data_IF_969739048524
#
_entry.id   IF_969739048524
#
_cell.length_a   1.000
_cell.length_b   1.000
_cell.length_c   1.000
_cell.angle_alpha   90.00
_cell.angle_beta   90.00
_cell.angle_gamma   90.00
#
_symmetry.space_group_name_H-M   'P 1'
#
loop_
_entity.id
_entity.type
_entity.pdbx_description
1 polymer ?
#
# COMPACT_ATOMS: atom_id res chain seq x y z
N UNK A 1 -9.83 87.05 -27.17
CA UNK A 1 -10.83 86.02 -28.29
C UNK A 1 -9.20 84.64 -28.57
N UNK A 2 -10.17 83.86 -27.76
CA UNK A 2 -11.29 82.42 -27.66
C UNK A 2 -10.51 81.76 -29.06
N UNK A 3 -10.53 81.31 -28.53
CA UNK A 3 -11.61 79.68 -28.10
C UNK A 3 -10.55 78.36 -27.37
N UNK A 4 -11.82 77.93 -26.84
CA UNK A 4 -10.91 76.65 -26.65
C UNK A 4 -12.02 75.05 -26.63
N UNK A 5 -11.89 74.10 -26.71
CA UNK A 5 -10.82 72.99 -25.85
C UNK A 5 -11.15 71.24 -26.59
N UNK A 6 -10.16 70.55 -26.13
CA UNK A 6 -10.13 69.06 -25.73
C UNK A 6 -10.59 68.62 -27.27
N UNK A 7 -9.90 67.39 -27.38
CA UNK A 7 -10.33 66.36 -28.20
C UNK A 7 -9.96 64.92 -27.57
N UNK A 8 -10.61 63.69 -27.22
CA UNK A 8 -10.76 62.61 -26.14
C UNK A 8 -9.42 61.62 -26.69
N UNK A 9 -8.85 60.61 -25.40
CA UNK A 9 -8.19 59.66 -25.38
C UNK A 9 -8.77 58.39 -26.01
N UNK A 10 -7.71 57.92 -27.26
CA UNK A 10 -7.75 56.41 -27.86
C UNK A 10 -7.93 55.43 -26.61
N UNK A 11 -8.98 54.44 -26.37
CA UNK A 11 -8.57 53.25 -25.45
C UNK A 11 -7.79 52.31 -26.06
N UNK A 12 -6.96 51.78 -25.90
CA UNK A 12 -6.09 50.67 -26.12
C UNK A 12 -6.81 49.51 -26.12
N UNK A 13 -7.29 48.69 -27.05
CA UNK A 13 -8.31 47.70 -27.47
C UNK A 13 -6.86 46.67 -26.93
N UNK A 14 -6.38 46.30 -25.85
CA UNK A 14 -6.08 45.43 -24.84
C UNK A 14 -6.14 43.64 -25.79
N UNK A 15 -6.00 43.08 -26.22
CA UNK A 15 -6.10 41.68 -26.99
C UNK A 15 -6.50 40.62 -25.66
N UNK A 16 -8.17 41.05 -26.04
CA UNK A 16 -8.53 39.72 -24.75
C UNK A 16 -8.76 38.60 -25.21
N UNK A 17 -8.32 38.27 -26.44
CA UNK A 17 -8.62 36.76 -27.24
C UNK A 17 -7.49 35.41 -27.32
N UNK A 18 -6.39 35.85 -26.79
CA UNK A 18 -5.30 34.60 -26.20
C UNK A 18 -5.93 34.12 -24.75
N UNK A 19 -6.29 35.01 -24.22
CA UNK A 19 -6.26 34.46 -22.90
C UNK A 19 -7.55 33.13 -22.47
N UNK A 20 -8.52 33.32 -23.30
CA UNK A 20 -9.41 32.70 -23.46
C UNK A 20 -9.33 31.39 -23.77
N UNK A 21 -8.64 31.19 -25.20
CA UNK A 21 -8.16 30.24 -25.99
C UNK A 21 -7.13 29.39 -25.29
N UNK A 22 -6.61 29.44 -24.19
CA UNK A 22 -5.52 29.10 -23.25
C UNK A 22 -6.64 27.99 -22.21
N UNK A 23 -7.92 28.61 -22.01
CA UNK A 23 -8.60 27.98 -21.07
C UNK A 23 -9.47 26.88 -21.51
N UNK A 24 -9.70 26.84 -23.06
CA UNK A 24 -10.62 25.85 -23.59
C UNK A 24 -9.85 24.51 -23.57
N UNK A 25 -8.31 25.02 -23.96
CA UNK A 25 -7.49 23.72 -24.12
C UNK A 25 -7.12 22.46 -22.75
N UNK A 26 -7.30 23.55 -21.73
CA UNK A 26 -6.99 22.88 -20.08
C UNK A 26 -7.91 22.23 -20.36
N UNK A 27 -9.02 22.64 -20.05
CA UNK A 27 -10.64 22.09 -19.56
C UNK A 27 -10.48 20.75 -20.40
N UNK A 28 -10.42 20.16 -21.76
CA UNK A 28 -10.37 19.38 -22.60
C UNK A 28 -10.07 17.90 -22.23
N UNK A 29 -8.91 18.31 -22.20
CA UNK A 29 -8.10 16.97 -21.58
C UNK A 29 -8.86 16.09 -20.36
N UNK A 30 -9.46 17.03 -19.35
CA UNK A 30 -9.80 16.18 -18.17
C UNK A 30 -11.41 15.89 -18.83
N UNK A 31 -12.00 15.75 -19.49
CA UNK A 31 -13.46 16.08 -20.48
C UNK A 31 -13.92 14.26 -20.34
N UNK A 32 -15.00 14.38 -19.91
CA UNK A 32 -15.54 12.79 -19.92
C UNK A 32 -15.39 11.76 -21.63
N UNK A 33 -15.40 12.86 -22.20
CA UNK A 33 -15.24 12.01 -23.73
C UNK A 33 -14.01 11.87 -24.46
N UNK A 34 -12.54 12.40 -23.81
CA UNK A 34 -11.41 12.43 -24.25
C UNK A 34 -11.56 11.19 -23.19
N UNK A 35 -11.54 11.41 -22.00
CA UNK A 35 -11.58 9.78 -20.61
C UNK A 35 -11.95 8.21 -21.56
N UNK A 36 -13.62 8.69 -22.19
CA UNK A 36 -14.12 7.76 -22.88
C UNK A 36 -12.89 7.11 -24.14
N UNK A 37 -12.51 8.12 -24.62
CA UNK A 37 -11.43 7.73 -26.60
C UNK A 37 -10.29 7.08 -25.95
N UNK A 38 -9.54 7.47 -24.70
CA UNK A 38 -8.69 6.79 -24.06
C UNK A 38 -8.76 5.82 -23.90
N UNK A 39 -9.85 5.12 -23.40
CA UNK A 39 -10.55 3.84 -22.76
C UNK A 39 -11.03 3.18 -23.43
N UNK A 40 -10.96 3.36 -24.69
CA UNK A 40 -11.72 2.63 -26.32
C UNK A 40 -10.30 2.26 -26.32
N UNK A 41 -9.50 3.29 -26.51
CA UNK A 41 -8.01 2.74 -26.72
C UNK A 41 -7.22 1.66 -25.98
N UNK A 42 -7.12 2.02 -24.79
CA UNK A 42 -6.99 1.37 -23.74
C UNK A 42 -7.47 -0.40 -23.76
N UNK A 43 -8.60 -0.05 -24.18
CA UNK A 43 -9.53 -1.46 -24.64
C UNK A 43 -8.94 -2.76 -25.90
N UNK A 44 -8.42 -1.73 -26.43
CA UNK A 44 -7.94 -2.60 -28.03
C UNK A 44 -6.45 -2.84 -27.67
N UNK A 45 -5.71 -2.42 -26.73
CA UNK A 45 -4.65 -2.84 -26.01
C UNK A 45 -4.60 -4.47 -25.26
N UNK A 46 -3.79 -5.43 -25.80
CA UNK A 46 -3.94 -6.61 -24.62
C UNK A 46 -2.96 -6.21 -23.49
N UNK A 47 -1.99 -5.84 -23.60
CA UNK A 47 -0.42 -4.99 -22.71
C UNK A 47 -0.93 -4.61 -22.00
N UNK A 48 -1.68 -3.06 -22.56
CA UNK A 48 -2.09 -2.46 -21.54
C UNK A 48 -3.46 -2.83 -20.55
N UNK A 49 -4.32 -3.23 -20.76
CA UNK A 49 -5.52 -3.93 -20.19
C UNK A 49 -4.61 -4.66 -18.67
N UNK A 50 -3.49 -5.84 -19.21
CA UNK A 50 -3.12 -6.43 -18.31
C UNK A 50 -2.21 -5.80 -17.45
N UNK A 51 -1.77 -4.12 -17.40
CA UNK A 51 -1.39 -3.07 -16.64
C UNK A 51 -2.31 -2.45 -15.86
N UNK A 52 -3.35 -2.58 -16.38
CA UNK A 52 -4.93 -1.92 -15.40
C UNK A 52 -5.38 -2.62 -14.54
N UNK A 53 -5.87 -4.21 -15.07
CA UNK A 53 -5.37 -5.52 -14.38
C UNK A 53 -4.80 -5.00 -12.80
N UNK A 54 -3.65 -5.41 -13.09
CA UNK A 54 -2.64 -5.17 -11.95
C UNK A 54 -2.52 -3.56 -11.02
N UNK A 55 -2.97 -2.71 -11.93
CA UNK A 55 -3.49 -1.40 -10.77
C UNK A 55 -4.61 -1.34 -9.99
N UNK A 56 -5.66 -2.50 -10.66
CA UNK A 56 -6.90 -2.36 -9.70
C UNK A 56 -6.68 -3.58 -8.79
N UNK A 57 -5.73 -4.66 -9.13
CA UNK A 57 -5.31 -5.60 -8.08
C UNK A 57 -4.65 -4.93 -7.04
N UNK A 58 -3.79 -3.70 -7.35
CA UNK A 58 -2.67 -3.19 -6.00
C UNK A 58 -3.82 -2.20 -5.23
N UNK A 59 -5.12 -1.64 -5.98
CA UNK A 59 -5.93 -0.83 -4.91
C UNK A 59 -6.54 -2.02 -4.09
N UNK A 60 -6.93 -3.01 -4.39
CA UNK A 60 -7.68 -3.90 -3.91
C UNK A 60 -6.86 -4.96 -2.94
N UNK A 61 -5.68 -4.93 -3.31
CA UNK A 61 -4.69 -5.70 -2.72
C UNK A 61 -4.50 -6.74 -1.11
N UNK A 62 -4.74 -8.11 -1.75
CA UNK A 62 -4.97 -9.15 -0.94
C UNK A 62 -3.50 -9.56 -0.29
N UNK A 63 -3.25 -10.13 0.94
CA UNK A 63 -2.26 -11.10 1.15
C UNK A 63 -2.91 -12.54 1.79
N UNK A 64 -1.59 -12.93 1.51
CA UNK A 64 -2.40 -14.83 2.24
C UNK A 64 -0.73 -15.01 2.57
N UNK A 65 -0.80 -15.75 3.75
CA UNK A 65 0.16 -16.37 4.21
C UNK A 65 -0.23 -17.47 4.92
N UNK A 66 0.96 -19.06 4.28
CA UNK A 66 0.10 -20.51 4.58
C UNK A 66 1.57 -20.78 5.35
N UNK A 67 1.04 -21.47 6.13
CA UNK A 67 2.25 -22.57 6.50
C UNK A 67 2.27 -24.06 6.80
N UNK A 68 3.42 -24.33 5.52
CA UNK A 68 3.15 -25.39 5.42
C UNK A 68 3.97 -26.44 6.02
N UNK A 69 4.99 -26.29 6.76
CA UNK A 69 5.64 -26.80 8.26
C UNK A 69 5.79 -25.80 8.81
N UNK A 70 5.68 -26.48 10.08
CA UNK A 70 4.96 -27.54 10.51
C UNK A 70 3.42 -27.06 10.31
N UNK A 71 2.85 -28.71 10.40
CA UNK A 71 1.44 -28.73 10.59
C UNK A 71 0.75 -28.09 11.78
N UNK A 72 -0.19 -27.24 11.01
CA UNK A 72 -0.44 -26.45 12.16
C UNK A 72 -2.30 -26.87 12.00
N UNK A 73 -2.78 -27.14 13.06
CA UNK A 73 -4.72 -27.46 13.14
C UNK A 73 -5.51 -26.16 12.29
N UNK A 74 -6.40 -27.32 11.03
CA UNK A 74 -7.28 -25.56 10.41
C UNK A 74 -8.11 -25.13 11.72
N UNK A 75 -8.47 -24.44 11.18
CA UNK A 75 -9.62 -23.67 12.58
C UNK A 75 -11.23 -23.33 11.22
N UNK A 76 -11.88 -23.78 11.61
CA UNK A 76 -13.26 -23.31 10.88
C UNK A 76 -14.22 -23.28 11.71
N UNK A 77 -15.05 -22.15 11.37
CA UNK A 77 -15.00 -21.44 10.81
C UNK A 77 -13.43 -20.46 11.12
N UNK A 78 -13.10 -19.26 9.93
CA UNK A 78 -11.63 -18.94 10.59
C UNK A 78 -12.33 -17.88 11.30
N UNK A 79 -11.59 -17.46 12.27
CA UNK A 79 -11.03 -16.62 13.59
C UNK A 79 -11.11 -14.90 12.82
N UNK A 80 -11.96 -13.97 13.04
CA UNK A 80 -11.54 -12.88 12.98
C UNK A 80 -10.71 -11.67 13.70
N UNK A 81 -9.28 -11.42 13.44
CA UNK A 81 -8.59 -10.73 14.64
C UNK A 81 -8.78 -9.27 14.24
N UNK A 82 -9.32 -8.66 14.75
CA UNK A 82 -9.80 -6.95 14.67
C UNK A 82 -8.39 -7.03 15.05
N UNK A 83 -8.12 -4.87 14.62
CA UNK A 83 -7.23 -4.29 15.30
C UNK A 83 -7.21 -4.08 16.89
N UNK A 84 -6.26 -4.70 17.43
CA UNK A 84 -6.27 -4.37 19.18
C UNK A 84 -6.42 -2.89 19.52
N UNK A 85 -6.52 -2.61 20.64
CA UNK A 85 -6.37 -1.56 21.52
C UNK A 85 -4.91 -1.16 21.85
N UNK A 86 -4.20 -0.27 21.47
CA UNK A 86 -2.55 0.24 21.96
C UNK A 86 -2.94 0.39 23.46
N UNK A 87 -1.86 -0.97 24.18
CA UNK A 87 -1.77 -0.13 25.59
C UNK A 87 -1.19 1.11 25.97
N UNK A 88 -1.88 1.34 27.35
CA UNK A 88 -1.96 2.78 28.01
C UNK A 88 -2.52 3.81 27.04
N UNK A 89 -2.85 4.03 25.70
CA UNK A 89 -3.75 3.97 24.88
C UNK A 89 -4.88 4.12 24.96
N UNK A 90 -5.60 5.28 23.72
CA UNK A 90 -7.16 5.22 23.46
C UNK A 90 -7.44 4.80 21.58
N UNK A 91 -6.23 4.63 20.99
CA UNK A 91 -5.72 4.49 19.95
C UNK A 91 -5.56 2.78 19.58
N UNK A 92 -6.25 2.56 18.01
CA UNK A 92 -6.20 0.99 17.55
C UNK A 92 -4.91 0.95 17.21
N UNK A 93 -4.43 -0.14 16.95
CA UNK A 93 -3.22 -1.07 15.95
C UNK A 93 -3.92 -0.66 14.70
N UNK A 94 -2.63 0.14 13.50
CA UNK A 94 -2.78 0.37 12.40
C UNK A 94 -3.14 -0.40 11.22
N UNK A 95 -3.93 -1.26 11.46
CA UNK A 95 -3.69 -2.93 10.82
C UNK A 95 -4.98 -2.86 9.91
N UNK A 96 -5.31 -3.60 9.24
CA UNK A 96 -6.77 -4.32 8.71
C UNK A 96 -6.85 -5.64 9.26
N UNK A 97 -7.74 -5.99 9.34
CA UNK A 97 -8.46 -7.44 10.19
C UNK A 97 -7.72 -8.70 9.27
N UNK A 98 -7.52 -9.36 9.88
CA UNK A 98 -7.13 -10.82 9.57
C UNK A 98 -8.00 -12.16 10.12
N UNK A 99 -8.06 -12.53 9.21
CA UNK A 99 -8.61 -13.59 9.28
C UNK A 99 -8.14 -14.88 9.17
N UNK A 100 -8.25 -15.89 10.16
CA UNK A 100 -6.82 -16.85 10.37
C UNK A 100 -7.99 -18.23 10.79
N UNK A 101 -7.40 -19.25 10.21
CA UNK A 101 -7.87 -20.16 9.44
C UNK A 101 -7.01 -21.28 10.43
N UNK A 102 -5.66 -20.98 11.15
CA UNK A 102 -4.96 -21.71 11.54
C UNK A 102 -3.44 -22.04 10.69
N UNK A 103 -3.42 -22.80 9.57
CA UNK A 103 -2.56 -22.67 8.98
C UNK A 103 -2.53 -21.72 7.68
N UNK A 104 -3.97 -21.15 7.94
CA UNK A 104 -3.66 -19.86 6.89
C UNK A 104 -3.61 -18.56 7.43
N UNK A 105 -3.23 -17.74 7.31
CA UNK A 105 -3.56 -16.19 7.56
C UNK A 105 -3.62 -15.31 6.50
N UNK A 106 -4.86 -14.00 6.55
CA UNK A 106 -5.40 -13.86 5.36
C UNK A 106 -5.72 -12.09 5.40
N UNK A 107 -5.79 -11.91 4.97
CA UNK A 107 -6.23 -10.23 4.93
C UNK A 107 -6.03 -9.38 3.76
N UNK A 108 -7.13 -7.98 3.30
CA UNK A 108 -7.16 -7.44 2.09
C UNK A 108 -7.37 -5.97 2.55
N UNK A 109 -7.25 -5.04 1.91
CA UNK A 109 -7.60 -3.81 1.62
C UNK A 109 -8.94 -3.44 1.43
N UNK A 110 -9.61 -4.32 1.75
CA UNK A 110 -11.32 -4.10 1.36
C UNK A 110 -12.24 -3.65 1.95
N UNK A 111 -11.48 -2.84 3.57
CA UNK A 111 -12.28 -2.37 3.95
C UNK A 111 -12.17 -0.59 3.49
N UNK A 112 -11.16 -0.46 2.66
CA UNK A 112 -10.82 1.22 2.03
C UNK A 112 -10.47 1.07 0.42
N UNK A 113 -11.19 -0.36 0.13
CA UNK A 113 -10.54 -1.06 -1.42
C UNK A 113 -10.65 0.43 -2.23
N UNK A 114 -12.08 1.32 -2.56
CA UNK A 114 -12.09 2.14 -3.14
C UNK A 114 -11.46 3.81 -2.72
N UNK A 115 -10.70 3.92 -1.75
CA UNK A 115 -10.10 4.96 -1.02
C UNK A 115 -8.59 4.77 -0.98
N UNK A 116 -7.72 3.95 -0.47
CA UNK A 116 -7.07 3.37 0.43
C UNK A 116 -5.51 3.73 -1.41
N UNK A 117 -6.61 3.61 -2.50
CA UNK A 117 -5.92 3.37 -4.40
C UNK A 117 -3.86 2.79 -4.05
N UNK A 118 -3.17 3.54 -4.32
CA UNK A 118 -1.96 2.88 -4.22
C UNK A 118 -1.01 2.80 -3.06
N UNK A 119 -1.75 3.28 -1.71
CA UNK A 119 -1.29 3.53 -0.78
C UNK A 119 -1.17 1.76 -0.05
N UNK A 120 -0.21 1.40 0.30
CA UNK A 120 0.46 0.22 1.56
C UNK A 120 0.89 -0.12 2.28
N UNK A 121 0.84 1.18 2.92
CA UNK A 121 0.88 1.03 4.55
C UNK A 121 0.71 0.72 5.74
N UNK A 122 -1.02 0.69 5.18
CA UNK A 122 -1.73 -0.14 6.74
C UNK A 122 -1.41 -1.22 6.22
N UNK A 123 -1.59 -2.30 4.71
CA UNK A 123 -1.43 -3.23 4.27
C UNK A 123 -0.11 -4.07 5.10
N UNK A 124 1.17 -3.36 4.65
CA UNK A 124 2.51 -3.65 5.29
C UNK A 124 2.34 -3.54 7.00
N UNK A 125 1.77 -3.10 7.87
CA UNK A 125 1.67 -2.87 9.01
C UNK A 125 0.74 -4.25 9.35
N UNK A 126 -0.36 -4.78 8.70
CA UNK A 126 -1.00 -5.72 8.57
C UNK A 126 0.20 -6.94 8.25
N UNK A 127 0.74 -6.63 7.59
CA UNK A 127 1.68 -8.15 7.02
C UNK A 127 2.78 -8.17 8.56
N UNK A 128 2.98 -7.01 8.95
CA UNK A 128 4.10 -7.34 10.37
C UNK A 128 3.73 -8.00 11.31
N UNK A 129 2.09 -7.65 11.69
CA UNK A 129 0.85 -8.13 12.82
C UNK A 129 1.23 -9.95 12.43
N UNK A 130 0.96 -10.16 10.71
CA UNK A 130 1.00 -11.46 10.54
C UNK A 130 2.01 -12.68 10.63
N UNK A 131 2.97 -11.56 10.49
CA UNK A 131 4.72 -12.47 11.19
C UNK A 131 4.58 -12.09 12.12
N UNK A 132 4.07 -11.17 13.46
CA UNK A 132 4.30 -11.32 14.71
C UNK A 132 3.43 -13.07 15.17
N UNK A 133 2.01 -12.91 14.47
CA UNK A 133 1.08 -13.93 14.79
C UNK A 133 2.09 -15.43 14.61
N UNK A 134 2.46 -15.26 12.92
CA UNK A 134 3.61 -16.77 12.79
C UNK A 134 4.44 -16.57 13.98
N UNK A 135 5.11 -16.21 14.31
CA UNK A 135 6.28 -16.08 15.70
C UNK A 135 6.13 -16.60 16.57
N UNK A 136 4.81 -15.69 17.17
CA UNK A 136 4.20 -16.15 18.34
C UNK A 136 3.89 -18.02 18.36
N UNK A 137 3.00 -18.36 16.98
CA UNK A 137 2.53 -19.18 16.92
C UNK A 137 3.20 -20.64 16.98
N UNK A 138 4.85 -20.83 16.20
CA UNK A 138 5.91 -21.42 16.11
C UNK A 138 6.80 -21.51 18.31
N UNK A 139 6.79 -20.50 18.30
CA UNK A 139 7.27 -20.46 19.80
C UNK A 139 6.29 -21.70 20.48
N UNK A 140 5.15 -21.16 20.57
CA UNK A 140 3.76 -21.87 21.27
C UNK A 140 3.68 -23.15 21.01
N UNK A 141 4.07 -23.88 19.92
CA UNK A 141 4.24 -24.94 18.74
C UNK A 141 5.52 -25.75 19.92
N UNK A 142 6.67 -24.86 20.74
CA UNK A 142 7.73 -25.34 20.79
C UNK A 142 8.74 -25.59 20.11
N UNK A 143 8.07 -24.85 18.56
CA UNK A 143 9.46 -24.80 17.42
C UNK A 143 11.09 -24.32 17.89
N UNK A 144 11.79 -24.95 17.33
CA UNK A 144 13.25 -24.30 17.68
C UNK A 144 13.94 -23.42 16.58
N UNK A 145 14.36 -22.22 16.69
CA UNK A 145 14.92 -21.37 15.91
C UNK A 145 15.53 -22.36 14.57
N UNK A 146 16.38 -23.00 15.00
CA UNK A 146 17.31 -23.53 13.94
C UNK A 146 16.02 -24.61 12.84
N UNK A 147 14.79 -24.87 13.31
CA UNK A 147 13.70 -25.90 12.97
C UNK A 147 13.20 -25.62 12.01
N UNK A 148 13.57 -26.03 10.20
CA UNK A 148 13.14 -25.26 8.74
C UNK A 148 11.70 -25.49 9.22
N UNK A 149 10.65 -24.05 8.86
CA UNK A 149 9.53 -24.20 8.88
C UNK A 149 9.41 -23.19 7.56
N UNK A 150 8.53 -24.23 6.94
CA UNK A 150 8.58 -23.71 5.37
C UNK A 150 6.91 -22.70 5.41
N UNK A 151 6.73 -22.15 4.45
CA UNK A 151 5.58 -21.19 4.06
C UNK A 151 5.40 -20.86 3.05
N UNK A 152 4.31 -20.26 2.50
CA UNK A 152 3.95 -20.10 1.26
C UNK A 152 3.39 -18.49 0.96
N UNK A 153 3.31 -17.96 -0.01
CA UNK A 153 2.38 -16.32 -0.01
C UNK A 153 1.55 -16.63 -1.04
N UNK A 154 0.31 -16.05 -0.73
CA UNK A 154 -0.87 -15.52 -1.89
C UNK A 154 -0.87 -13.84 -1.72
N UNK A 155 -2.05 -14.08 -3.11
CA UNK A 155 -2.14 -12.52 -3.09
C UNK A 155 -1.66 -11.68 -3.92
N UNK A 156 -1.73 -10.10 -3.64
CA UNK A 156 -0.65 -9.30 -4.84
C UNK A 156 1.12 -9.52 -4.78
N UNK A 157 1.34 -8.87 -5.73
CA UNK A 157 2.72 -9.05 -5.55
C UNK A 157 3.99 -8.28 -4.98
N UNK A 158 3.38 -6.84 -4.60
CA UNK A 158 3.77 -5.91 -3.80
C UNK A 158 3.68 -6.56 -1.95
N UNK A 159 2.51 -6.70 -1.37
CA UNK A 159 2.76 -7.40 -0.53
C UNK A 159 3.46 -8.92 -0.37
N UNK A 160 3.63 -9.54 -1.06
CA UNK A 160 4.56 -10.59 -1.45
C UNK A 160 6.14 -10.34 -1.00
N UNK A 161 6.42 -9.21 -1.97
CA UNK A 161 7.72 -8.19 -1.37
C UNK A 161 8.28 -7.78 -0.43
N UNK A 162 6.85 -7.70 0.17
CA UNK A 162 6.82 -7.31 2.18
C UNK A 162 7.19 -7.80 3.15
N UNK A 163 6.14 -9.10 2.78
CA UNK A 163 6.48 -10.33 3.78
C UNK A 163 8.02 -10.99 3.47
N UNK A 164 8.28 -11.03 2.05
CA UNK A 164 9.53 -11.96 2.03
C UNK A 164 10.62 -10.84 2.95
N UNK A 165 10.44 -10.03 2.96
CA UNK A 165 12.02 -8.68 3.32
C UNK A 165 11.80 -8.92 5.24
N UNK A 166 10.26 -9.04 5.20
CA UNK A 166 10.06 -8.85 7.02
C UNK A 166 10.66 -11.12 6.92
N UNK A 167 10.24 -11.67 6.03
CA UNK A 167 10.31 -13.30 6.43
C UNK A 167 12.13 -13.78 6.79
N UNK A 168 12.71 -12.53 6.09
CA UNK A 168 14.39 -13.25 5.72
C UNK A 168 15.01 -12.30 6.73
N UNK A 169 14.17 -11.07 7.58
CA UNK A 169 15.04 -10.93 8.88
C UNK A 169 14.03 -11.10 10.09
N UNK A 170 13.82 -12.55 10.04
CA UNK A 170 13.12 -13.09 11.44
C UNK A 170 14.50 -14.10 11.69
N UNK A 171 14.52 -14.21 13.36
CA UNK A 171 15.26 -15.02 14.00
C UNK A 171 15.35 -16.65 14.30
N UNK A 172 13.88 -17.24 12.97
CA UNK A 172 14.03 -18.48 12.68
C UNK A 172 13.61 -18.72 11.26
N UNK A 173 14.81 -19.80 11.47
CA UNK A 173 15.07 -20.72 10.13
C UNK A 173 13.39 -21.08 9.08
N UNK A 174 13.00 -19.73 8.50
CA UNK A 174 11.61 -19.64 7.64
C UNK A 174 11.90 -19.80 6.25
N UNK A 175 11.43 -20.40 5.12
CA UNK A 175 11.55 -20.39 3.87
C UNK A 175 10.20 -20.30 3.51
N UNK A 176 10.28 -19.43 2.45
CA UNK A 176 9.44 -19.40 1.70
C UNK A 176 9.64 -19.60 0.50
N UNK A 177 8.44 -20.83 0.25
CA UNK A 177 8.37 -21.99 -1.05
C UNK A 177 8.15 -21.94 -2.23
N UNK A 178 7.14 -20.70 -2.52
CA UNK A 178 6.51 -20.64 -4.30
C UNK A 178 6.86 -18.91 -4.14
N UNK A 179 7.59 -18.31 -3.83
CA UNK A 179 8.15 -16.78 -4.44
C UNK A 179 9.36 -16.67 -4.05
N UNK A 180 9.84 -16.20 -5.72
CA UNK A 180 11.65 -15.70 -5.70
C UNK A 180 11.24 -13.70 -5.75
N UNK A 181 12.27 -13.32 -5.32
CA UNK A 181 12.24 -11.85 -5.19
C UNK A 181 12.93 -11.65 -6.39
N UNK A 182 13.82 -12.55 -7.23
CA UNK A 182 14.30 -12.01 -8.44
C UNK A 182 14.86 -10.69 -8.32
N UNK A 183 15.34 -9.94 -9.44
CA UNK A 183 15.88 -8.78 -9.44
C UNK A 183 15.01 -7.42 -8.74
N UNK A 184 13.94 -7.52 -8.55
CA UNK A 184 13.74 -6.53 -7.51
C UNK A 184 14.69 -7.17 -6.11
N UNK A 185 14.52 -8.02 -5.89
CA UNK A 185 15.69 -8.51 -4.67
C UNK A 185 16.84 -8.40 -4.77
N UNK A 186 17.77 -8.49 -5.55
CA UNK A 186 18.63 -7.46 -6.22
C UNK A 186 19.12 -5.97 -5.82
N UNK A 187 17.88 -5.63 -6.21
CA UNK A 187 17.85 -4.16 -6.39
C UNK A 187 17.57 -3.60 -4.81
N UNK A 188 16.91 -4.18 -4.07
CA UNK A 188 16.11 -3.52 -2.94
C UNK A 188 17.78 -3.95 -1.86
N UNK A 189 18.30 -5.17 -2.22
CA UNK A 189 19.61 -5.24 -1.33
C UNK A 189 20.59 -3.87 -1.50
N UNK A 190 20.76 -3.45 -2.68
CA UNK A 190 21.77 -2.47 -3.27
C UNK A 190 20.87 -0.73 -2.66
N UNK A 191 19.91 -0.94 -2.74
CA UNK A 191 18.88 0.21 -2.08
C UNK A 191 19.38 0.26 -0.59
N UNK A 192 19.05 -1.03 0.17
CA UNK A 192 19.33 -0.67 1.15
C UNK A 192 20.65 -0.54 1.86
N UNK A 193 21.93 -1.13 1.34
CA UNK A 193 23.43 -0.51 1.41
C UNK A 193 23.46 0.71 1.45
N UNK A 194 22.97 1.35 0.20
CA UNK A 194 23.33 2.84 0.00
C UNK A 194 22.59 3.85 0.57
N UNK A 195 21.63 3.21 1.36
CA UNK A 195 20.77 4.11 2.46
C UNK A 195 21.28 3.64 3.80
N UNK A 196 22.05 2.76 4.18
CA UNK A 196 21.84 2.25 5.52
C UNK A 196 22.91 3.38 6.45
N UNK A 197 24.16 3.94 5.54
CA UNK A 197 25.08 5.15 6.15
C UNK A 197 24.06 6.61 6.80
N UNK A 198 22.86 6.46 6.00
CA UNK A 198 21.97 7.60 6.22
C UNK A 198 20.81 7.49 7.17
N UNK A 199 20.48 6.56 6.91
CA UNK A 199 18.81 5.93 7.84
C UNK A 199 18.71 4.94 8.32
N UNK A 200 20.07 3.56 8.24
CA UNK A 200 20.17 2.77 8.97
C UNK A 200 19.74 1.42 7.98
N UNK A 201 19.93 0.50 8.87
CA UNK A 201 19.15 -1.12 8.30
C UNK A 201 17.89 -1.30 8.52
N UNK A 202 17.18 -2.04 7.75
CA UNK A 202 15.94 -2.14 8.43
C UNK A 202 16.41 -2.72 9.15
N UNK A 203 14.66 -2.80 10.38
CA UNK A 203 15.07 -3.60 12.11
C UNK A 203 15.02 -5.01 11.81
N UNK A 204 15.46 -5.94 12.84
CA UNK A 204 14.94 -7.30 12.92
C UNK A 204 13.34 -7.69 13.00
N UNK A 205 12.79 -8.47 12.65
CA UNK A 205 11.59 -9.25 12.65
C UNK A 205 11.13 -9.98 13.85
N UNK A 206 9.76 -9.54 14.10
CA UNK A 206 8.96 -9.07 14.11
C UNK A 206 8.94 -8.14 14.76
N UNK A 207 8.32 -7.36 14.09
CA UNK A 207 8.34 -5.41 13.94
C UNK A 207 7.17 -5.39 14.62
N UNK A 208 7.41 -4.70 15.91
CA UNK A 208 6.14 -3.91 16.49
C UNK A 208 5.28 -2.28 16.15
N UNK A 209 6.05 -2.30 14.55
CA UNK A 209 5.47 -1.06 14.09
C UNK A 209 4.00 -0.71 14.50
N UNK A 210 3.37 -1.78 13.91
CA UNK A 210 2.03 -1.64 13.93
C UNK A 210 0.99 -1.03 15.22
N UNK A 211 2.09 -1.36 16.12
CA UNK A 211 1.51 -0.64 17.56
C UNK A 211 1.59 0.44 17.95
N UNK A 212 2.21 1.14 16.93
CA UNK A 212 2.50 3.07 17.26
C UNK A 212 1.68 4.19 17.29
N UNK A 213 1.19 4.42 18.37
CA UNK A 213 -0.07 5.38 18.08
C UNK A 213 -0.28 6.28 17.19
N UNK A 214 -1.04 5.92 16.56
CA UNK A 214 -1.21 6.98 15.13
C UNK A 214 -1.75 8.07 15.56
N UNK A 215 -1.74 9.54 15.88
CA UNK A 215 -2.05 10.45 16.26
C UNK A 215 -2.78 11.04 15.18
N UNK A 216 -4.30 10.51 15.12
CA UNK A 216 -4.99 11.10 14.24
C UNK A 216 -5.32 12.27 14.14
N UNK A 217 -5.16 13.00 13.16
CA UNK A 217 -5.81 14.24 12.94
C UNK A 217 -6.86 14.82 13.48
N UNK A 218 -6.60 16.00 14.80
CA UNK A 218 -7.24 16.07 15.67
C UNK A 218 -8.29 17.20 14.95
N UNK A 219 -9.23 16.58 14.23
CA UNK A 219 -10.82 16.99 13.34
C UNK A 219 -11.47 17.14 14.58
N UNK A 220 -11.41 18.31 15.60
CA UNK A 220 -12.74 18.83 16.49
C UNK A 220 -12.11 20.06 16.47
N UNK A 221 -12.71 21.15 16.25
CA UNK A 221 -12.78 22.50 16.62
C UNK A 221 -12.65 22.46 18.37
N UNK A 222 -11.86 22.80 18.54
CA UNK A 222 -12.19 23.23 19.86
C UNK A 222 -13.36 24.38 20.13
N UNK A 223 -13.73 23.88 21.17
CA UNK A 223 -14.85 24.92 21.65
C UNK A 223 -14.28 25.73 22.94
#
# INVERSE_FOLDING_TARGET
MADESDTPITEENTDSSDSEQNFEFLDNENSIDFRKLQMEEDLNDPVTLVERVYQIWWHWADFELYIVSPVIDIVSPPIFLKPELIPGTNEYEFVYPILDAGSKLSTSKSEEMLSAGMSMYKLYMTIEKMIYILVERLKEGGIDKETEVQVAFGGHLLPQRKAFESIINLPYNVVVTNFDPGAWGERYLQIVKQNADKYGYPAESPRDTFRQPHKGPSSGPKR
#
